data_IF_733195807373
#
_entry.id   IF_733195807373
#
_cell.length_a   1.000
_cell.length_b   1.000
_cell.length_c   1.000
_cell.angle_alpha   90.00
_cell.angle_beta   90.00
_cell.angle_gamma   90.00
#
_symmetry.space_group_name_H-M   'P 1'
#
loop_
_entity.id
_entity.type
_entity.pdbx_description
1 polymer ?
#
# COMPACT_ATOMS: atom_id res chain seq x y z
N UNK A 1 -8.35 21.25 -9.28
CA UNK A 1 -8.93 20.98 -7.81
C UNK A 1 -10.18 21.52 -7.43
N UNK A 2 -10.30 22.84 -7.23
CA UNK A 2 -11.61 23.04 -6.29
C UNK A 2 -12.72 23.05 -6.94
N UNK A 3 -12.79 23.56 -8.59
CA UNK A 3 -13.76 23.08 -9.39
C UNK A 3 -14.32 21.82 -9.95
N UNK A 4 -13.29 20.94 -9.66
CA UNK A 4 -13.40 19.12 -9.94
C UNK A 4 -14.13 18.90 -8.78
N UNK A 5 -13.61 18.89 -7.62
CA UNK A 5 -14.34 18.91 -6.11
C UNK A 5 -15.74 19.47 -5.84
N UNK A 6 -16.26 20.45 -6.17
CA UNK A 6 -17.53 20.69 -6.23
C UNK A 6 -18.17 20.54 -7.63
N UNK A 7 -17.77 19.99 -8.59
CA UNK A 7 -18.49 19.28 -9.76
C UNK A 7 -18.95 17.98 -8.95
N UNK A 8 -18.09 17.16 -8.55
CA UNK A 8 -18.37 15.63 -8.25
C UNK A 8 -18.32 15.11 -6.88
N UNK A 9 -18.16 16.29 -5.74
CA UNK A 9 -18.59 16.27 -4.13
C UNK A 9 -20.11 15.61 -4.02
N UNK A 10 -20.11 14.37 -3.70
CA UNK A 10 -21.56 13.99 -3.21
C UNK A 10 -22.74 13.93 -4.32
N UNK A 11 -21.84 13.35 -5.55
CA UNK A 11 -22.89 13.12 -6.56
C UNK A 11 -22.54 11.56 -7.06
N UNK A 12 -23.50 10.86 -7.66
CA UNK A 12 -23.62 9.05 -7.74
C UNK A 12 -22.74 9.32 -8.96
N UNK A 13 -21.67 7.81 -8.50
CA UNK A 13 -20.76 7.06 -9.36
C UNK A 13 -21.99 6.61 -10.27
N UNK A 14 -22.99 6.44 -10.57
CA UNK A 14 -23.99 6.21 -11.64
C UNK A 14 -24.19 7.18 -13.09
N UNK A 15 -23.70 8.63 -12.31
CA UNK A 15 -23.27 10.02 -12.97
C UNK A 15 -22.26 9.57 -13.84
N UNK A 16 -21.40 8.56 -13.58
CA UNK A 16 -20.23 8.95 -14.19
C UNK A 16 -20.04 7.33 -14.21
N UNK A 17 -19.96 6.43 -15.40
CA UNK A 17 -20.11 5.06 -15.75
C UNK A 17 -18.82 4.77 -16.50
N UNK A 18 -18.12 5.72 -16.58
CA UNK A 18 -16.74 5.42 -17.73
C UNK A 18 -15.66 5.28 -16.27
N UNK A 19 -15.87 5.88 -14.78
CA UNK A 19 -14.94 5.87 -14.01
C UNK A 19 -15.39 5.02 -12.88
N UNK A 20 -15.29 3.08 -13.45
CA UNK A 20 -15.32 2.05 -12.42
C UNK A 20 -14.34 2.07 -11.88
N UNK A 21 -14.30 2.70 -10.44
CA UNK A 21 -13.87 2.01 -8.77
C UNK A 21 -14.19 0.45 -8.85
N UNK A 22 -13.44 -0.33 -9.46
CA UNK A 22 -13.48 -1.53 -8.59
C UNK A 22 -12.60 -2.56 -7.66
N UNK A 23 -12.85 -2.69 -6.43
CA UNK A 23 -11.93 -3.79 -5.37
C UNK A 23 -12.20 -5.31 -5.63
N UNK A 24 -11.63 -6.15 -5.69
CA UNK A 24 -11.20 -7.73 -5.04
C UNK A 24 -12.14 -7.66 -3.85
N UNK A 25 -12.99 -8.72 -3.48
CA UNK A 25 -13.32 -8.94 -2.07
C UNK A 25 -12.05 -9.26 -1.11
N UNK A 26 -10.57 -10.17 -1.84
CA UNK A 26 -9.65 -10.24 -0.89
C UNK A 26 -9.59 -9.41 -0.43
N UNK A 27 -8.68 -7.96 -1.57
CA UNK A 27 -8.27 -6.90 -1.11
C UNK A 27 -8.93 -6.22 0.29
N UNK A 28 -10.64 -5.82 -0.21
CA UNK A 28 -11.23 -5.13 0.55
C UNK A 28 -11.33 -5.99 2.24
N UNK A 29 -11.04 -7.31 2.52
CA UNK A 29 -10.28 -8.02 3.72
C UNK A 29 -9.51 -7.65 4.07
N UNK A 30 -8.23 -7.64 3.13
CA UNK A 30 -6.93 -6.87 3.75
C UNK A 30 -6.88 -5.71 4.09
N UNK A 31 -7.60 -4.73 3.59
CA UNK A 31 -7.78 -3.47 3.98
C UNK A 31 -8.52 -3.24 5.26
N UNK A 32 -9.60 -4.42 5.56
CA UNK A 32 -10.19 -3.83 6.72
C UNK A 32 -9.32 -4.49 7.96
N UNK A 33 -8.46 -5.67 7.54
CA UNK A 33 -7.49 -6.29 8.67
C UNK A 33 -7.06 -4.77 8.94
N UNK A 34 -5.63 -3.87 8.18
CA UNK A 34 -4.89 -3.15 8.44
C UNK A 34 -5.48 -1.81 8.71
N UNK A 35 -7.00 -1.48 8.13
CA UNK A 35 -7.33 -0.55 9.30
C UNK A 35 -7.55 -0.55 10.37
N UNK A 36 -8.17 -1.95 10.82
CA UNK A 36 -8.48 -2.24 12.35
C UNK A 36 -6.87 -2.27 12.93
N UNK A 37 -5.72 -2.65 11.98
CA UNK A 37 -4.81 -2.43 12.75
C UNK A 37 -4.33 -0.38 13.19
N UNK A 38 -4.56 0.25 12.69
CA UNK A 38 -4.56 1.63 12.32
C UNK A 38 -5.06 2.14 13.50
N UNK A 39 -6.41 1.30 13.57
CA UNK A 39 -7.19 1.85 14.46
C UNK A 39 -7.04 1.26 16.11
N UNK A 40 -5.83 0.37 16.64
CA UNK A 40 -5.23 -0.05 17.41
C UNK A 40 -3.91 0.23 17.83
N UNK A 41 -3.03 1.24 17.22
CA UNK A 41 -1.94 1.44 17.31
C UNK A 41 -2.09 3.24 17.73
N UNK A 42 -3.55 4.13 17.21
CA UNK A 42 -4.00 5.31 17.06
C UNK A 42 -3.78 5.72 18.57
N UNK A 43 -3.05 6.20 19.30
CA UNK A 43 -2.94 6.66 20.89
C UNK A 43 -3.81 8.04 20.95
N UNK A 44 -4.00 8.70 19.98
CA UNK A 44 -4.73 9.72 19.99
C UNK A 44 -6.59 9.63 20.05
N UNK A 45 -6.64 8.60 19.57
CA UNK A 45 -7.90 8.09 19.53
C UNK A 45 -8.29 7.39 20.27
N UNK A 46 -7.34 7.68 21.42
CA UNK A 46 -7.96 6.52 22.74
C UNK A 46 -7.35 7.81 23.90
N UNK A 47 -7.65 8.64 23.77
CA UNK A 47 -6.51 9.74 25.12
C UNK A 47 -5.42 9.18 25.33
N UNK A 48 -4.30 8.64 25.05
CA UNK A 48 -3.36 7.85 25.59
C UNK A 48 -2.40 8.93 24.63
N UNK A 49 -1.14 8.73 25.52
CA UNK A 49 0.27 9.42 25.38
C UNK A 49 1.41 8.32 25.70
N UNK A 50 2.27 8.00 24.90
CA UNK A 50 3.61 6.87 25.48
C UNK A 50 4.89 8.06 25.03
N UNK A 51 4.69 8.61 23.69
CA UNK A 51 5.78 9.23 23.18
C UNK A 51 5.24 9.55 21.57
N UNK A 52 5.30 11.42 21.51
CA UNK A 52 5.22 11.58 20.03
C UNK A 52 4.66 10.61 18.74
N UNK A 53 6.02 10.02 18.65
CA UNK A 53 6.29 9.10 17.46
C UNK A 53 5.35 7.52 17.66
N UNK A 54 4.89 7.14 18.62
CA UNK A 54 3.90 5.91 19.00
C UNK A 54 3.09 5.77 17.25
N UNK A 55 1.89 6.41 17.25
CA UNK A 55 1.11 6.37 16.31
C UNK A 55 1.99 6.15 14.93
N UNK A 56 3.32 6.81 14.81
CA UNK A 56 3.48 6.75 13.59
C UNK A 56 4.68 5.65 13.47
N UNK A 57 4.85 5.32 13.93
CA UNK A 57 5.83 3.72 14.24
C UNK A 57 4.52 2.61 13.87
N UNK A 58 3.33 2.53 14.46
CA UNK A 58 2.48 1.80 14.85
C UNK A 58 1.67 1.89 12.91
N UNK A 59 1.68 2.69 12.20
CA UNK A 59 1.71 2.56 11.04
C UNK A 59 3.07 2.55 10.02
N UNK A 60 4.44 2.40 10.47
CA UNK A 60 5.01 2.13 9.79
C UNK A 60 5.06 0.39 9.98
N UNK A 61 4.75 -0.29 11.22
CA UNK A 61 4.51 -1.37 11.23
C UNK A 61 3.24 -1.97 10.49
N UNK A 62 2.44 -1.08 10.20
CA UNK A 62 1.52 -1.69 9.16
C UNK A 62 1.62 -1.60 7.80
N UNK A 63 2.56 -1.02 7.69
CA UNK A 63 2.90 -0.52 6.08
C UNK A 63 3.88 -2.07 6.23
N UNK A 64 4.86 -2.12 7.23
CA UNK A 64 5.71 -3.36 6.75
C UNK A 64 4.84 -5.28 6.95
N UNK A 65 3.38 -4.48 7.30
CA UNK A 65 2.59 -5.69 7.69
C UNK A 65 2.32 -6.32 5.77
N UNK A 66 1.91 -4.91 5.59
CA UNK A 66 1.55 -5.04 3.95
C UNK A 66 2.67 -6.05 3.34
N UNK A 67 4.02 -5.34 3.37
CA UNK A 67 5.21 -6.16 2.44
C UNK A 67 5.30 -7.60 2.59
N UNK A 68 4.90 -8.04 4.06
CA UNK A 68 5.70 -8.71 4.56
C UNK A 68 4.21 -9.91 3.95
N UNK A 69 2.97 -9.62 4.16
CA UNK A 69 1.21 -9.82 3.38
C UNK A 69 2.18 -10.51 2.18
N UNK A 70 2.65 -9.58 1.73
CA UNK A 70 2.95 -9.76 -0.34
C UNK A 70 4.08 -10.68 -0.45
N UNK A 71 5.24 -10.32 0.62
CA UNK A 71 5.86 -11.54 0.50
C UNK A 71 5.72 -12.90 1.06
N UNK A 72 5.32 -13.36 1.75
CA UNK A 72 4.51 -14.50 1.98
C UNK A 72 3.43 -15.14 1.07
N UNK A 73 2.99 -14.35 0.62
CA UNK A 73 2.00 -14.77 -0.63
C UNK A 73 3.06 -15.09 -2.10
N UNK A 74 4.25 -14.05 -2.00
CA UNK A 74 5.29 -14.02 -3.56
C UNK A 74 6.16 -15.55 -3.48
N UNK A 75 6.25 -15.98 -1.80
CA UNK A 75 7.31 -16.66 -1.50
C UNK A 75 7.15 -18.29 -1.64
N UNK A 76 6.09 -18.56 -2.04
CA UNK A 76 5.26 -19.79 -2.30
C UNK A 76 5.14 -20.41 -3.64
N UNK A 77 5.47 -21.78 -3.46
CA UNK A 77 6.12 -22.62 -4.55
C UNK A 77 5.12 -22.20 -5.55
N UNK A 78 4.08 -22.27 -5.19
CA UNK A 78 2.77 -22.82 -6.10
C UNK A 78 1.85 -21.02 -5.82
N UNK A 79 2.46 -20.09 -6.89
CA UNK A 79 1.80 -18.75 -6.33
C UNK A 79 0.19 -18.67 -7.23
N UNK A 80 0.11 -17.64 -6.74
CA UNK A 80 -2.01 -17.48 -7.26
C UNK A 80 -1.20 -15.99 -7.78
N UNK A 81 -1.61 -15.43 -8.92
CA UNK A 81 -1.35 -14.10 -9.48
C UNK A 81 -2.34 -13.41 -9.17
N UNK A 82 -3.73 -14.31 -9.03
CA UNK A 82 -5.07 -12.96 -7.55
C UNK A 82 -4.44 -12.44 -6.43
N UNK A 83 -4.21 -13.69 -6.03
CA UNK A 83 -3.44 -13.19 -4.56
C UNK A 83 -2.34 -12.74 -3.96
N UNK A 84 -1.44 -12.92 -4.90
CA UNK A 84 -0.15 -11.56 -5.12
C UNK A 84 -0.74 -10.37 -5.22
N UNK A 85 -2.03 -9.74 -6.64
CA UNK A 85 -2.81 -8.92 -6.84
C UNK A 85 -3.47 -8.54 -5.76
N UNK A 86 -3.97 -9.24 -5.03
CA UNK A 86 -4.87 -8.85 -3.91
C UNK A 86 -4.02 -7.79 -2.94
N UNK A 87 -3.15 -8.48 -2.51
CA UNK A 87 -1.92 -7.86 -1.62
C UNK A 87 -1.22 -6.53 -2.28
N UNK A 88 -1.80 -6.24 -3.61
CA UNK A 88 -0.81 -4.59 -3.73
C UNK A 88 -2.15 -4.03 -3.91
N UNK A 89 -3.43 -4.09 -4.34
CA UNK A 89 -4.30 -3.61 -4.20
C UNK A 89 -5.25 -3.28 -2.95
N UNK A 90 -4.86 -4.27 -1.88
CA UNK A 90 -5.47 -3.73 -0.66
C UNK A 90 -4.08 -2.76 0.25
N UNK A 91 -2.68 -2.71 -0.78
CA UNK A 91 -1.82 -1.82 -0.22
C UNK A 91 -1.95 -0.46 -0.29
N UNK A 92 -2.62 -0.15 -1.95
CA UNK A 92 -3.09 0.96 -2.24
C UNK A 92 -3.94 1.26 -2.17
N UNK A 93 -4.83 0.48 -1.78
CA UNK A 93 -6.58 1.29 -1.44
C UNK A 93 -6.64 1.75 0.46
N UNK A 94 -5.90 0.62 0.92
CA UNK A 94 -5.05 1.26 2.54
C UNK A 94 -4.07 2.36 2.55
N UNK A 95 -3.90 2.81 1.93
CA UNK A 95 -2.91 3.99 1.71
C UNK A 95 -3.82 5.42 1.04
N UNK A 96 -4.41 4.73 0.46
CA UNK A 96 -5.04 5.79 -0.21
C UNK A 96 -6.20 6.52 0.45
N UNK A 97 -7.19 5.62 1.43
CA UNK A 97 -8.27 5.72 2.17
C UNK A 97 -8.36 6.47 3.97
N UNK A 98 -7.39 5.66 3.93
CA UNK A 98 -7.10 5.70 5.47
C UNK A 98 -6.26 6.83 5.74
N UNK A 99 -5.51 7.34 5.31
CA UNK A 99 -4.78 8.90 5.29
C UNK A 99 -3.30 7.89 6.15
N UNK A 100 -1.86 8.62 5.13
CA UNK A 100 -0.78 8.53 5.98
C UNK A 100 -0.36 9.09 5.84
N UNK A 101 -0.74 10.49 6.51
CA UNK A 101 0.14 12.08 7.21
C UNK A 101 0.60 11.38 8.44
N UNK A 102 0.15 10.52 8.72
CA UNK A 102 0.78 10.66 10.77
C UNK A 102 2.37 9.69 10.18
N UNK A 103 1.86 8.85 9.44
CA UNK A 103 2.93 7.70 9.18
C UNK A 103 4.57 9.01 8.28
N UNK A 104 4.36 9.96 7.79
CA UNK A 104 5.15 10.39 7.23
C UNK A 104 5.83 11.39 8.20
N UNK A 105 5.09 11.48 9.30
CA UNK A 105 5.75 12.44 10.78
C UNK A 105 6.49 11.64 11.72
N UNK A 106 7.24 10.43 10.80
CA UNK A 106 7.76 9.33 11.85
C UNK A 106 9.44 10.09 11.71
N UNK A 107 10.26 10.32 12.85
CA UNK A 107 11.57 11.07 13.36
C UNK A 107 12.30 10.00 11.93
N UNK A 108 12.07 8.54 12.06
CA UNK A 108 12.96 7.42 11.34
C UNK A 108 12.38 7.70 9.90
N UNK A 109 12.66 8.66 9.05
CA UNK A 109 12.25 9.17 7.48
C UNK A 109 12.81 8.52 6.90
N UNK A 110 14.36 7.77 6.85
CA UNK A 110 14.84 6.80 6.15
C UNK A 110 14.17 5.29 5.96
N UNK A 111 13.53 5.01 6.96
CA UNK A 111 13.05 3.97 6.55
C UNK A 111 11.56 3.82 6.16
N UNK A 112 10.88 5.26 6.18
CA UNK A 112 9.83 5.23 5.74
C UNK A 112 9.91 5.38 4.22
N UNK A 113 10.85 5.98 3.59
CA UNK A 113 11.32 6.39 2.33
C UNK A 113 11.48 4.87 1.67
N UNK A 114 12.09 3.71 2.63
CA UNK A 114 12.57 2.40 2.06
C UNK A 114 11.36 1.97 1.60
N UNK A 115 10.72 1.84 2.95
CA UNK A 115 9.41 1.22 2.83
C UNK A 115 8.71 1.63 2.12
N UNK A 116 8.82 2.85 1.28
CA UNK A 116 7.89 3.22 0.34
C UNK A 116 8.76 2.10 -0.89
N UNK A 117 9.81 2.81 -1.01
CA UNK A 117 10.14 1.81 -2.02
C UNK A 117 10.28 -0.01 -2.30
N UNK A 118 10.46 -0.40 -1.31
CA UNK A 118 9.70 -1.94 -0.89
C UNK A 118 8.26 -1.90 -1.35
N UNK A 119 7.24 -1.26 -1.75
CA UNK A 119 6.03 -1.01 -1.75
C UNK A 119 6.17 -0.99 -3.46
N UNK A 120 6.70 -0.08 -3.50
CA UNK A 120 7.52 0.09 -5.47
C UNK A 120 7.68 -1.37 -6.26
N UNK A 121 8.51 -1.83 -5.59
CA UNK A 121 9.33 -3.00 -5.86
C UNK A 121 8.42 -3.98 -5.99
N UNK A 122 7.27 -4.49 -4.52
CA UNK A 122 6.23 -4.98 -4.98
C UNK A 122 5.29 -5.31 -5.58
N UNK A 123 5.06 -3.97 -6.35
CA UNK A 123 3.61 -3.51 -7.37
C UNK A 123 4.75 -3.87 -8.59
N UNK A 124 5.80 -3.88 -8.87
CA UNK A 124 6.55 -4.16 -9.86
C UNK A 124 6.78 -5.67 -9.89
N UNK A 125 6.88 -6.53 -8.86
CA UNK A 125 7.50 -7.91 -9.16
C UNK A 125 5.55 -8.66 -9.14
N UNK A 126 4.57 -7.55 -8.46
CA UNK A 126 3.46 -8.36 -9.11
C UNK A 126 2.87 -8.21 -10.20
N UNK A 127 3.44 -7.09 -11.41
CA UNK A 127 3.03 -6.96 -12.51
C UNK A 127 3.83 -7.91 -13.31
N UNK A 128 5.00 -7.84 -13.06
CA UNK A 128 6.19 -9.37 -13.77
C UNK A 128 5.08 -10.43 -13.72
N UNK A 129 4.59 -10.63 -12.31
CA UNK A 129 3.57 -11.80 -12.16
C UNK A 129 2.44 -11.97 -13.30
N UNK A 130 1.84 -10.66 -13.18
CA UNK A 130 0.67 -11.15 -14.19
C UNK A 130 0.71 -11.23 -15.45
N UNK A 131 2.37 -10.50 -16.11
CA UNK A 131 2.85 -10.36 -17.33
C UNK A 131 2.71 -12.10 -17.23
N UNK A 132 3.82 -12.55 -16.97
CA UNK A 132 4.14 -14.08 -16.97
C UNK A 132 3.04 -14.70 -17.52
N UNK A 133 1.87 -14.66 -16.72
CA UNK A 133 0.64 -15.60 -16.61
C UNK A 133 0.00 -14.93 -17.69
N UNK A 134 0.55 -14.15 -18.86
CA UNK A 134 -0.60 -13.37 -19.86
C UNK A 134 -1.46 -12.65 -19.20
N UNK A 135 -2.15 -11.97 -17.61
CA UNK A 135 -2.86 -11.12 -17.49
C UNK A 135 -2.39 -9.54 -17.34
N UNK A 136 -1.52 -9.61 -17.88
CA UNK A 136 -0.57 -7.97 -17.62
C UNK A 136 -1.57 -7.25 -18.89
N UNK A 137 -2.83 -7.16 -19.70
CA UNK A 137 -3.10 -6.53 -20.86
C UNK A 137 -4.36 -6.12 -20.84
N UNK A 138 -4.64 -5.27 -21.91
CA UNK A 138 -5.91 -4.91 -21.92
C UNK A 138 -7.47 -5.53 -21.26
N UNK A 139 -7.43 -6.59 -22.14
CA UNK A 139 -8.51 -7.35 -22.15
C UNK A 139 -8.23 -7.99 -21.05
N UNK A 140 -7.73 -8.25 -19.47
CA UNK A 140 -7.55 -8.94 -18.73
C UNK A 140 -8.82 -9.26 -17.67
N UNK A 141 -8.77 -10.04 -16.89
CA UNK A 141 -9.95 -10.24 -16.21
C UNK A 141 -9.66 -9.54 -14.50
N UNK A 142 -8.76 -9.29 -14.80
CA UNK A 142 -8.53 -8.11 -13.59
C UNK A 142 -8.62 -6.46 -14.03
N UNK A 143 -9.57 -5.76 -13.46
CA UNK A 143 -10.19 -4.87 -14.14
C UNK A 143 -9.78 -3.32 -13.76
N UNK A 144 -8.89 -3.45 -12.70
CA UNK A 144 -8.63 -2.53 -11.72
C UNK A 144 -6.59 -2.45 -11.91
N UNK A 145 -5.96 -2.72 -13.07
CA UNK A 145 -4.82 -2.85 -12.82
C UNK A 145 -4.41 -1.39 -13.04
N UNK A 146 -4.77 -0.42 -13.79
CA UNK A 146 -4.67 0.86 -14.29
C UNK A 146 -5.05 1.72 -13.21
N UNK A 147 -6.01 1.30 -12.57
CA UNK A 147 -6.55 2.29 -11.29
C UNK A 147 -5.29 1.90 -10.05
N UNK A 148 -5.04 0.37 -9.90
CA UNK A 148 -4.16 0.70 -8.62
C UNK A 148 -3.00 0.90 -9.08
N UNK A 149 -2.26 0.92 -10.18
CA UNK A 149 -1.13 1.80 -10.75
C UNK A 149 -0.93 3.05 -10.23
N UNK A 150 -2.20 3.60 -11.43
CA UNK A 150 -2.25 5.10 -10.62
C UNK A 150 -2.61 5.38 -9.34
N UNK A 151 -3.18 4.92 -8.81
CA UNK A 151 -3.29 4.76 -7.34
C UNK A 151 -2.03 4.84 -6.18
N UNK A 152 -0.97 4.00 -6.79
CA UNK A 152 0.09 3.69 -6.32
C UNK A 152 1.12 5.34 -6.87
N UNK A 153 1.21 5.55 -7.54
CA UNK A 153 1.56 6.62 -8.32
C UNK A 153 1.14 7.96 -7.28
N UNK A 154 -0.11 7.91 -7.42
CA UNK A 154 -0.32 9.30 -6.87
C UNK A 154 -0.45 9.56 -5.38
N UNK A 155 -0.07 8.56 -4.32
CA UNK A 155 0.66 8.17 -3.07
C UNK A 155 2.00 8.53 -2.99
N UNK A 156 2.84 7.80 -4.30
CA UNK A 156 4.38 7.82 -3.58
C UNK A 156 4.99 9.16 -4.65
N UNK A 157 3.89 9.81 -5.56
CA UNK A 157 4.76 11.28 -5.67
C UNK A 157 4.50 12.39 -4.94
N UNK A 158 3.56 11.94 -3.52
CA UNK A 158 3.95 12.92 -2.65
C UNK A 158 5.22 13.11 -1.19
N UNK A 159 6.00 11.87 -1.93
CA UNK A 159 7.62 11.81 -1.12
C UNK A 159 8.81 12.09 -1.79
N UNK A 160 9.64 13.27 -1.04
CA UNK A 160 10.09 14.21 -1.35
C UNK A 160 11.45 13.61 -1.37
N UNK A 161 11.82 12.62 -0.73
CA UNK A 161 12.64 11.77 0.00
C UNK A 161 13.17 10.28 -1.03
N UNK A 162 12.37 10.36 -1.95
CA UNK A 162 12.37 8.81 -2.81
C UNK A 162 13.46 9.55 -4.00
N UNK A 163 14.34 8.77 -4.35
CA UNK A 163 15.51 8.53 -4.78
C UNK A 163 14.80 8.87 -6.46
N UNK A 164 15.34 9.85 -7.23
CA UNK A 164 14.35 10.53 -8.34
C UNK A 164 15.06 8.92 -9.51
N UNK A 165 16.03 8.43 -9.17
CA UNK A 165 16.94 7.46 -9.73
C UNK A 165 15.84 5.53 -8.96
N UNK A 166 14.91 5.97 -8.60
CA UNK A 166 14.74 4.79 -7.95
C UNK A 166 13.82 3.56 -9.60
N UNK A 167 14.93 2.27 -9.90
CA UNK A 167 14.23 2.06 -10.86
C UNK A 167 12.99 1.57 -10.85
N UNK A 168 12.42 0.95 -9.95
CA UNK A 168 11.34 0.47 -9.84
C UNK A 168 10.04 1.19 -10.10
N UNK A 169 9.92 2.33 -10.01
CA UNK A 169 9.31 3.41 -10.60
C UNK A 169 9.09 3.93 -11.93
N UNK A 170 10.07 3.64 -12.58
CA UNK A 170 10.50 3.90 -13.97
C UNK A 170 9.77 2.36 -14.46
N UNK A 171 10.37 1.04 -14.11
CA UNK A 171 10.18 0.31 -14.89
C UNK A 171 8.63 -0.41 -14.43
N UNK A 172 7.47 0.38 -13.73
CA UNK A 172 6.00 0.22 -13.71
C UNK A 172 5.80 0.89 -14.58
N UNK A 173 6.26 1.89 -15.32
CA UNK A 173 5.78 2.55 -16.18
C UNK A 173 5.80 1.38 -17.89
N UNK A 174 7.51 1.34 -17.64
CA UNK A 174 7.72 0.89 -18.76
C UNK A 174 6.62 -0.47 -19.00
N UNK A 175 6.78 -1.66 -18.15
CA UNK A 175 6.28 -2.42 -18.32
C UNK A 175 4.53 -2.38 -18.76
N UNK A 176 3.56 -0.79 -18.19
CA UNK A 176 2.67 -0.68 -18.84
C UNK A 176 2.13 -0.60 -19.94
N UNK A 177 3.43 0.60 -20.87
CA UNK A 177 3.07 1.17 -21.89
C UNK A 177 3.75 -0.62 -23.16
N UNK A 178 4.81 -1.35 -22.19
CA UNK A 178 5.29 -2.38 -23.15
C UNK A 178 3.52 -3.44 -23.51
N UNK A 179 3.46 -3.08 -22.26
CA UNK A 179 1.98 -4.25 -23.00
C UNK A 179 0.64 -3.31 -23.41
N UNK A 180 1.12 -2.24 -23.83
CA UNK A 180 -0.04 -1.57 -24.57
C UNK A 180 -1.65 -0.90 -22.60
N UNK A 181 -1.05 -0.74 -22.14
CA UNK A 181 -1.69 -0.63 -21.20
C UNK A 181 -2.01 0.76 -20.69
N UNK A 182 -2.97 1.63 -20.60
CA UNK A 182 -2.78 3.08 -19.95
C UNK A 182 -2.55 3.29 -18.55
N UNK A 183 -2.18 3.96 -17.92
CA UNK A 183 -2.31 4.30 -16.57
C UNK A 183 -3.33 5.02 -16.07
N UNK A 184 -4.30 4.97 -15.99
CA UNK A 184 -5.72 5.61 -15.58
C UNK A 184 -6.19 4.95 -14.52
N UNK A 185 -7.49 5.76 -14.73
CA UNK A 185 -8.76 5.91 -12.93
C UNK A 185 -8.73 6.45 -12.14
N UNK A 186 -7.84 7.39 -12.18
CA UNK A 186 -7.80 8.81 -11.19
C UNK A 186 -7.98 10.19 -11.95
N UNK A 187 -9.21 10.92 -11.73
CA UNK A 187 -9.68 12.12 -12.09
C UNK A 187 -8.61 13.23 -13.04
N UNK A 188 -7.42 13.01 -12.60
CA UNK A 188 -6.13 14.29 -12.41
C UNK A 188 -5.72 14.27 -13.99
N UNK A 189 -6.14 14.61 -14.60
CA UNK A 189 -5.92 14.41 -15.84
C UNK A 189 -4.33 15.23 -16.03
N UNK A 190 -3.84 16.41 -15.75
CA UNK A 190 -2.58 16.74 -15.68
C UNK A 190 -1.68 16.13 -14.78
N UNK A 191 -2.02 14.83 -13.85
CA UNK A 191 -1.49 14.17 -12.83
C UNK A 191 -1.33 12.73 -14.27
N UNK A 192 -2.02 12.74 -14.88
CA UNK A 192 -2.16 11.47 -15.33
C UNK A 192 -0.94 11.68 -16.84
N UNK A 193 -0.67 12.82 -17.63
CA UNK A 193 -0.10 13.54 -18.49
C UNK A 193 1.16 13.01 -18.63
N UNK A 194 1.75 13.11 -17.34
CA UNK A 194 3.20 12.59 -16.84
C UNK A 194 3.36 11.25 -17.51
N UNK A 195 2.84 10.59 -17.15
CA UNK A 195 3.02 9.16 -17.60
C UNK A 195 3.00 8.89 -19.51
N UNK A 196 2.70 9.88 -19.97
CA UNK A 196 2.94 9.77 -21.54
C UNK A 196 4.24 10.28 -22.17
N UNK A 197 5.15 10.41 -21.33
CA UNK A 197 6.38 10.74 -21.63
C UNK A 197 6.98 9.77 -21.78
N UNK A 198 8.10 10.13 -22.75
CA UNK A 198 9.15 8.46 -23.67
C UNK A 198 9.52 8.02 -22.76
N UNK A 199 10.02 6.48 -22.62
CA UNK A 199 10.72 5.73 -21.36
C UNK A 199 11.71 5.40 -21.80
N UNK A 200 12.93 5.57 -21.15
CA UNK A 200 14.04 5.69 -21.58
C UNK A 200 14.21 3.79 -21.79
N UNK A 201 15.05 3.55 -23.20
CA UNK A 201 15.42 2.41 -24.18
C UNK A 201 15.87 0.93 -22.92
N UNK A 202 16.95 1.45 -21.86
CA UNK A 202 17.03 0.28 -21.02
C UNK A 202 16.45 -0.19 -20.19
N UNK A 203 15.72 0.90 -19.88
CA UNK A 203 14.06 0.52 -18.84
C UNK A 203 13.18 -0.67 -19.87
N UNK A 204 13.12 -0.15 -21.26
CA UNK A 204 11.83 -0.51 -21.61
C UNK A 204 12.61 -2.32 -21.97
N UNK A 205 13.97 -2.11 -22.79
CA UNK A 205 14.48 -3.53 -22.45
C UNK A 205 14.52 -4.53 -21.54
N UNK A 206 14.83 -3.86 -20.40
CA UNK A 206 14.83 -4.98 -18.68
C UNK A 206 12.97 -5.40 -18.61
N UNK A 207 12.27 -4.40 -19.40
CA UNK A 207 10.63 -5.04 -19.03
C UNK A 207 10.64 -6.34 -20.18
N UNK A 208 11.10 -5.94 -21.72
CA UNK A 208 10.74 -7.21 -22.27
C UNK A 208 11.70 -7.80 -22.27
N UNK A 209 12.98 -8.04 -21.89
CA UNK A 209 13.79 -9.58 -21.52
C UNK A 209 13.54 -9.73 -20.19
N UNK A 210 12.09 -9.76 -19.39
CA UNK A 210 11.50 -10.49 -18.62
C UNK A 210 12.45 -11.80 -18.74
N UNK A 211 12.92 -11.99 -17.93
CA UNK A 211 13.18 -13.92 -17.84
C UNK A 211 11.89 -14.60 -17.45
N UNK A 212 11.67 -16.04 -17.94
CA UNK A 212 10.79 -17.12 -16.98
C UNK A 212 11.14 -17.69 -15.55
N UNK A 213 12.27 -15.98 -15.22
CA UNK A 213 12.82 -16.00 -13.93
C UNK A 213 11.88 -16.04 -12.68
N UNK A 214 11.77 -16.91 -11.44
CA UNK A 214 10.29 -16.75 -10.65
C UNK A 214 10.34 -14.83 -10.03
N UNK A 215 11.26 -14.67 -9.58
CA UNK A 215 11.52 -13.29 -9.07
C UNK A 215 12.40 -12.10 -10.69
N UNK A 216 11.99 -12.05 -11.71
CA UNK A 216 12.51 -11.02 -12.30
C UNK A 216 12.86 -9.79 -12.31
N UNK A 217 12.27 -9.22 -11.35
CA UNK A 217 12.85 -7.99 -11.08
C UNK A 217 13.07 -7.51 -9.58
N UNK A 218 14.02 -9.01 -9.08
CA UNK A 218 15.11 -9.04 -7.87
C UNK A 218 14.12 -8.55 -6.55
N UNK A 219 12.91 -8.32 -6.21
CA UNK A 219 12.11 -8.34 -5.28
C UNK A 219 12.28 -9.09 -4.08
N UNK A 220 12.75 -10.07 -3.84
CA UNK A 220 13.06 -11.10 -2.55
C UNK A 220 14.88 -10.69 -1.99
N UNK A 221 15.58 -10.58 -2.76
CA UNK A 221 17.25 -10.29 -3.05
C UNK A 221 16.66 -8.24 -1.98
N UNK A 222 16.34 -7.37 -2.41
CA UNK A 222 15.56 -6.18 -2.18
C UNK A 222 15.15 -6.41 -0.24
N UNK A 223 14.26 -7.39 -0.53
CA UNK A 223 13.22 -7.66 0.60
C UNK A 223 14.24 -8.37 1.50
N UNK A 224 14.90 -8.91 1.79
CA UNK A 224 15.95 -9.70 2.49
C UNK A 224 16.60 -8.29 2.83
N UNK A 225 17.68 -7.79 2.04
CA UNK A 225 18.13 -6.74 2.77
C UNK A 225 17.49 -5.62 3.66
N UNK A 226 16.02 -5.54 3.11
CA UNK A 226 15.56 -4.33 4.10
C UNK A 226 15.18 -5.10 5.62
N UNK A 227 15.14 -6.66 5.20
CA UNK A 227 14.74 -7.31 6.50
C UNK A 227 15.85 -7.23 7.60
N UNK A 228 17.28 -7.17 7.09
CA UNK A 228 18.47 -7.28 7.59
C UNK A 228 18.89 -5.93 8.20
N UNK A 229 18.54 -5.17 7.40
CA UNK A 229 18.51 -3.62 7.78
C UNK A 229 17.35 -3.04 9.21
N UNK A 230 16.51 -3.08 9.09
CA UNK A 230 15.05 -2.71 9.70
C UNK A 230 13.99 -3.53 10.66
N UNK A 231 15.03 -4.80 10.41
CA UNK A 231 13.91 -5.88 11.61
C UNK A 231 14.41 -7.40 12.00
N UNK A 232 15.67 -7.18 11.82
CA UNK A 232 16.34 -8.39 12.18
C UNK A 232 15.86 -9.03 13.38
N UNK A 233 15.19 -10.23 13.58
CA UNK A 233 15.13 -11.44 12.54
C UNK A 233 13.94 -11.09 11.21
N UNK A 234 12.98 -10.04 11.77
CA UNK A 234 11.75 -9.89 10.87
C UNK A 234 11.24 -8.28 11.26
N UNK A 235 10.67 -7.71 9.66
CA UNK A 235 9.99 -6.84 9.77
C UNK A 235 8.14 -6.99 10.26
N UNK A 236 7.81 -5.78 10.64
CA UNK A 236 6.22 -5.61 10.86
C UNK A 236 5.72 -6.56 12.06
N UNK A 237 4.49 -6.51 12.69
CA UNK A 237 4.05 -6.93 13.58
C UNK A 237 3.42 -6.65 14.36
N UNK A 238 3.13 -6.33 15.92
CA UNK A 238 1.70 -5.48 16.63
C UNK A 238 2.69 -5.03 18.08
N UNK A 239 4.07 -4.87 18.04
CA UNK A 239 4.67 -4.21 19.16
C UNK A 239 3.59 -2.39 19.32
N UNK A 240 3.12 -2.23 18.32
CA UNK A 240 2.36 -0.99 18.73
C UNK A 240 0.41 -1.14 19.07
N UNK A 241 0.32 -2.48 19.13
CA UNK A 241 -0.85 -2.71 19.51
C UNK A 241 -1.10 -2.53 20.97
N UNK A 242 -2.11 -1.67 21.16
CA UNK A 242 -2.91 -0.80 22.35
C UNK A 242 -3.84 -1.87 23.29
N UNK A 243 -4.42 -2.83 22.18
CA UNK A 243 -4.91 -3.85 22.20
C UNK A 243 -4.41 -5.28 23.31
N UNK A 244 -3.22 -5.05 23.20
CA UNK A 244 -1.81 -6.02 23.57
C UNK A 244 -1.30 -5.76 24.98
N UNK A 245 -1.22 -4.45 25.27
CA UNK A 245 -1.05 -3.59 26.91
C UNK A 245 -2.10 -4.51 27.61
N UNK A 246 -1.33 -4.48 28.89
CA UNK A 246 -2.67 -4.91 30.17
C UNK A 246 -3.45 -3.75 30.22
N UNK A 247 -4.04 -4.01 31.28
CA UNK A 247 -5.10 -2.48 32.01
C UNK A 247 -4.58 -1.48 32.86
N UNK A 248 -3.32 -2.09 33.62
CA UNK A 248 -2.65 -1.40 34.00
C UNK A 248 -1.62 -0.08 32.94
N UNK A 249 -1.10 -0.34 32.22
CA UNK A 249 -0.32 -0.06 31.03
C UNK A 249 -1.41 1.13 30.72
N UNK A 250 -2.16 0.53 30.03
CA UNK A 250 -3.55 1.58 29.37
C UNK A 250 -3.51 2.83 30.50
N UNK A 251 -3.95 2.32 31.22
CA UNK A 251 -4.23 3.46 32.31
C UNK A 251 -3.42 4.68 32.83
N UNK A 252 -2.33 3.74 32.41
CA UNK A 252 -0.64 4.68 33.05
C UNK A 252 -0.68 5.60 31.81
N UNK A 253 -0.95 5.04 30.37
CA UNK A 253 -0.34 6.16 29.27
C UNK A 253 -1.96 7.24 29.38
N UNK A 254 -3.12 6.77 30.02
CA UNK A 254 -4.17 7.63 29.49
C UNK A 254 -4.17 8.84 30.14
N UNK A 255 -4.81 10.09 29.96
CA UNK A 255 -4.50 11.27 30.15
C UNK A 255 -5.29 11.53 31.62
N UNK A 256 -6.65 10.90 31.49
CA UNK A 256 -7.48 10.37 32.66
C UNK A 256 -6.98 9.31 33.99
N UNK A 257 -6.01 8.81 33.11
CA UNK A 257 -5.74 7.03 34.23
C UNK A 257 -6.99 6.31 34.01
N UNK A 258 -7.45 6.56 33.04
CA UNK A 258 -8.97 5.42 32.80
C UNK A 258 -8.45 4.69 31.94
N UNK A 259 -9.13 3.40 31.53
CA UNK A 259 -8.98 1.81 30.72
C UNK A 259 -9.59 2.78 29.67
N UNK A 260 -9.21 3.13 28.58
CA UNK A 260 -10.03 3.44 27.27
C UNK A 260 -11.03 1.95 26.91
N UNK A 261 -10.76 1.18 27.09
CA UNK A 261 -11.24 -0.10 26.66
C UNK A 261 -12.30 -0.70 27.27
N UNK A 262 -12.25 -0.08 28.69
CA UNK A 262 -13.43 -0.51 29.70
C UNK A 262 -14.90 -1.01 29.04
N UNK A 263 -15.19 -0.06 28.08
CA UNK A 263 -16.13 -0.26 28.03
C UNK A 263 -16.59 -0.48 26.07
N UNK A 264 -15.86 -0.90 25.76
CA UNK A 264 -15.27 -1.34 24.22
C UNK A 264 -16.56 -2.70 24.10
N UNK A 265 -17.27 -2.70 23.07
CA UNK A 265 -18.40 -3.89 22.95
C UNK A 265 -17.65 -5.01 22.29
N UNK A 266 -18.28 -6.22 22.90
CA UNK A 266 -17.45 -7.38 22.11
C UNK A 266 -17.21 -7.22 20.88
N UNK A 267 -16.33 -7.86 20.18
CA UNK A 267 -15.73 -7.45 18.93
C UNK A 267 -15.26 -6.79 18.64
N UNK A 268 -15.01 -5.47 18.97
CA UNK A 268 -14.82 -3.87 18.51
C UNK A 268 -12.98 -4.02 18.06
N UNK A 269 -12.80 -4.66 18.27
CA UNK A 269 -10.92 -4.86 18.20
C UNK A 269 -11.10 -6.27 17.41
N UNK A 270 -11.85 -6.86 16.69
CA UNK A 270 -12.24 -8.00 15.85
C UNK A 270 -12.55 -7.88 14.65
N UNK A 271 -13.49 -6.84 14.35
CA UNK A 271 -14.64 -6.49 13.17
C UNK A 271 -13.36 -5.80 12.65
N UNK A 272 -13.29 -5.99 11.11
CA UNK A 272 -12.70 -4.80 10.73
C UNK A 272 -13.81 -3.41 9.97
N UNK A 273 -13.56 -2.31 10.40
CA UNK A 273 -14.56 -1.18 10.08
C UNK A 273 -14.85 -1.48 8.11
N UNK A 274 -16.23 -1.08 8.54
CA UNK A 274 -17.17 -1.21 6.73
C UNK A 274 -15.76 -0.29 5.70
N UNK A 275 -15.50 -0.44 5.05
CA UNK A 275 -14.98 0.08 4.01
C UNK A 275 -15.93 0.24 3.01
N UNK A 276 -16.26 1.54 3.09
CA UNK A 276 -17.31 2.29 2.04
C UNK A 276 -16.62 2.18 0.30
#
# INVERSE_FOLDING_TARGET
MEEDIEKYRGKSLREYPDHKWTASKQAKLLVGKYALQSDKCDQDKYDMYFYNDFTAYGEQEIVENMIVDFATEFKKKTRSPLAIWSCIEAAQLHLNIHGTEIWYTSDDGDRVAKSAIMLASALLAALGVLKQEDLLKPASPIPNISLVVAMFFRWITDFENIDEDEPAIAMIIALMKEQGLEIAGLHDVEFMSKFDEEIDDDEMERVKSNKKARDPFGFLDKYKLYVEGYGTPKIGGSKFDLTKLSKAERKEAHFDKKDPFADAPAGYFTTPPTII
#
